data_IF_586655743379
#
_entry.id   IF_586655743379
#
_cell.length_a   1.000
_cell.length_b   1.000
_cell.length_c   1.000
_cell.angle_alpha   90.00
_cell.angle_beta   90.00
_cell.angle_gamma   90.00
#
_symmetry.space_group_name_H-M   'P 1'
#
loop_
_entity.id
_entity.type
_entity.pdbx_description
1 polymer ?
#
# COMPACT_ATOMS: atom_id res chain seq x y z
N UNK A 1 -23.05 24.40 -2.59
CA UNK A 1 -21.77 24.93 -2.35
C UNK A 1 -21.24 24.34 -3.38
N UNK A 2 -20.31 24.68 -4.43
CA UNK A 2 -19.34 23.54 -5.49
C UNK A 2 -18.29 23.10 -4.18
N UNK A 3 -18.51 21.70 -4.40
CA UNK A 3 -17.32 21.17 -4.06
C UNK A 3 -16.05 21.24 -4.56
N UNK A 4 -15.06 22.05 -4.40
CA UNK A 4 -13.82 21.84 -4.86
C UNK A 4 -12.80 21.00 -4.51
N UNK A 5 -12.89 20.74 -5.80
CA UNK A 5 -11.03 19.12 -5.69
C UNK A 5 -9.85 19.96 -5.42
N UNK A 6 -9.55 19.69 -4.37
CA UNK A 6 -8.04 20.12 -3.87
C UNK A 6 -7.26 19.40 -4.21
N UNK A 7 -6.02 19.62 -3.96
CA UNK A 7 -4.89 18.83 -3.86
C UNK A 7 -4.94 17.30 -3.30
N UNK A 8 -5.58 17.11 -2.34
CA UNK A 8 -5.87 16.07 -1.22
C UNK A 8 -6.84 15.08 -1.87
N UNK A 9 -7.71 15.52 -3.11
CA UNK A 9 -8.38 14.56 -3.53
C UNK A 9 -7.66 13.75 -4.78
N UNK A 10 -6.66 14.45 -5.51
CA UNK A 10 -6.05 13.94 -6.18
C UNK A 10 -4.88 12.94 -6.04
N UNK A 11 -4.66 13.17 -5.01
CA UNK A 11 -3.31 12.60 -3.67
C UNK A 11 -4.04 11.35 -3.34
N UNK A 12 -5.01 11.06 -2.76
CA UNK A 12 -5.66 9.86 -2.00
C UNK A 12 -5.99 9.27 -3.83
N UNK A 13 -6.77 9.90 -4.49
CA UNK A 13 -6.82 8.69 -5.87
C UNK A 13 -6.44 8.38 -6.30
N UNK A 14 -4.84 8.94 -6.75
CA UNK A 14 -3.21 8.64 -6.60
C UNK A 14 -3.63 6.92 -6.11
N UNK A 15 -3.55 7.17 -5.09
CA UNK A 15 -3.00 6.02 -3.86
C UNK A 15 -4.11 5.06 -4.38
N UNK A 16 -5.48 5.08 -4.22
CA UNK A 16 -6.49 3.83 -4.55
C UNK A 16 -5.70 3.44 -6.27
N UNK A 17 -5.50 4.08 -7.02
CA UNK A 17 -4.51 3.86 -8.28
C UNK A 17 -3.46 2.84 -8.13
N UNK A 18 -2.50 2.99 -7.23
CA UNK A 18 -1.79 1.99 -6.95
C UNK A 18 -1.82 1.14 -6.29
N UNK A 19 -3.20 0.95 -5.50
CA UNK A 19 -3.77 -0.82 -5.08
C UNK A 19 -4.11 -1.29 -6.29
N UNK A 20 -4.99 -0.77 -7.30
CA UNK A 20 -5.12 -1.21 -8.45
C UNK A 20 -4.04 -1.83 -9.54
N UNK A 21 -3.28 -0.79 -9.36
CA UNK A 21 -1.78 -1.59 -9.94
C UNK A 21 -1.20 -2.41 -9.35
N UNK A 22 -1.08 -2.44 -8.38
CA UNK A 22 -0.50 -4.00 -7.32
C UNK A 22 -1.39 -4.93 -7.64
N UNK A 23 -2.84 -4.82 -7.77
CA UNK A 23 -3.03 -5.89 -8.00
C UNK A 23 -3.27 -6.54 -8.96
N UNK A 24 -3.42 -5.63 -10.29
CA UNK A 24 -2.89 -6.33 -11.16
C UNK A 24 -1.27 -6.75 -11.35
N UNK A 25 -0.28 -6.38 -10.76
CA UNK A 25 0.95 -7.49 -10.48
C UNK A 25 0.88 -8.59 -9.95
N UNK A 26 0.06 -8.61 -8.86
CA UNK A 26 -0.70 -9.84 -8.28
C UNK A 26 -1.06 -10.72 -8.83
N UNK A 27 -1.73 -10.68 -9.82
CA UNK A 27 -2.30 -11.28 -10.76
C UNK A 27 -1.50 -12.01 -12.04
N UNK A 28 -0.53 -10.66 -12.75
CA UNK A 28 0.23 -11.19 -13.68
C UNK A 28 1.34 -11.99 -12.69
N UNK A 29 2.10 -12.01 -11.61
CA UNK A 29 2.85 -13.12 -10.86
C UNK A 29 2.56 -13.98 -10.70
N UNK A 30 1.09 -14.35 -10.33
CA UNK A 30 0.00 -15.76 -9.98
C UNK A 30 -0.26 -16.16 -11.43
N UNK A 31 -0.88 -15.49 -12.49
CA UNK A 31 -0.32 -16.62 -13.86
C UNK A 31 0.90 -16.93 -13.86
N UNK A 32 2.19 -16.40 -13.37
CA UNK A 32 3.18 -17.48 -13.83
C UNK A 32 3.16 -19.14 -13.08
N UNK A 33 2.43 -19.56 -12.02
CA UNK A 33 2.13 -20.70 -11.75
C UNK A 33 1.07 -20.98 -11.20
N UNK A 34 0.09 -20.77 -11.32
CA UNK A 34 -1.57 -20.44 -11.05
C UNK A 34 -2.16 -20.70 -12.65
N UNK A 35 -1.39 -20.37 -13.45
CA UNK A 35 -2.16 -20.35 -15.03
C UNK A 35 -3.59 -19.40 -14.95
N UNK A 36 -4.52 -20.03 -15.41
CA UNK A 36 -5.81 -19.48 -15.69
C UNK A 36 -6.57 -19.60 -14.35
N UNK A 37 -6.49 -20.19 -13.09
CA UNK A 37 -7.00 -20.14 -12.35
C UNK A 37 -6.31 -18.68 -11.30
N UNK A 38 -5.23 -18.22 -11.48
CA UNK A 38 -5.17 -16.42 -10.91
C UNK A 38 -6.33 -15.77 -11.91
N UNK A 39 -6.49 -15.94 -13.09
CA UNK A 39 -7.53 -14.91 -13.51
C UNK A 39 -8.71 -15.05 -13.41
N UNK A 40 -9.18 -16.74 -13.25
CA UNK A 40 -10.64 -16.77 -12.54
C UNK A 40 -10.66 -16.35 -11.38
N UNK A 41 -9.69 -16.43 -10.16
CA UNK A 41 -9.93 -16.01 -8.91
C UNK A 41 -9.96 -14.27 -8.81
N UNK A 42 -9.32 -13.70 -10.09
CA UNK A 42 -9.48 -11.97 -10.41
C UNK A 42 -10.90 -11.85 -10.49
N UNK A 43 -11.19 -12.72 -11.44
CA UNK A 43 -12.44 -11.77 -12.14
C UNK A 43 -13.88 -12.12 -11.38
N UNK A 44 -13.53 -13.64 -10.05
CA UNK A 44 -14.34 -13.43 -9.44
C UNK A 44 -14.34 -12.15 -8.35
N UNK A 45 -13.07 -12.01 -7.81
CA UNK A 45 -13.03 -10.38 -6.90
C UNK A 45 -13.77 -9.60 -7.57
N UNK A 46 -13.54 -9.27 -9.12
CA UNK A 46 -13.53 -8.28 -9.92
C UNK A 46 -15.63 -8.02 -9.88
N UNK A 47 -15.68 -9.24 -10.09
CA UNK A 47 -16.91 -9.33 -10.09
C UNK A 47 -18.01 -9.05 -8.94
N UNK A 48 -17.69 -9.25 -8.18
CA UNK A 48 -18.13 -8.97 -6.33
C UNK A 48 -17.73 -7.52 -6.06
N UNK A 49 -17.04 -7.20 -6.54
CA UNK A 49 -16.50 -5.60 -6.19
C UNK A 49 -16.77 -4.77 -7.03
N UNK A 50 -16.76 -4.75 -8.28
CA UNK A 50 -16.32 -3.76 -9.69
C UNK A 50 -15.10 -3.48 -9.93
N UNK A 51 -15.12 -3.30 -11.63
CA UNK A 51 -13.67 -3.31 -12.19
C UNK A 51 -13.11 -2.21 -11.37
N UNK A 52 -11.58 -1.82 -11.50
CA UNK A 52 -10.74 -1.14 -11.33
C UNK A 52 -11.31 0.21 -12.05
N UNK A 53 -11.11 1.06 -11.76
CA UNK A 53 -11.16 2.40 -12.67
C UNK A 53 -10.10 2.71 -13.15
N UNK A 54 -10.07 2.78 -14.54
CA UNK A 54 -8.69 2.49 -15.01
C UNK A 54 -7.76 4.19 -14.95
N UNK A 55 -6.44 3.65 -14.97
CA UNK A 55 -5.38 5.03 -14.65
C UNK A 55 -5.64 5.97 -15.40
N UNK A 56 -6.39 6.19 -16.58
CA UNK A 56 -6.18 7.15 -17.66
C UNK A 56 -7.46 8.09 -16.76
N UNK A 57 -8.24 7.70 -16.58
CA UNK A 57 -9.56 8.89 -15.93
C UNK A 57 -9.34 9.77 -15.28
N UNK A 58 -9.93 10.96 -15.57
CA UNK A 58 -9.31 12.12 -15.16
C UNK A 58 -10.60 12.19 -13.90
N UNK A 59 -10.23 12.32 -12.95
CA UNK A 59 -10.72 12.20 -11.47
C UNK A 59 -12.38 13.65 -11.21
N UNK A 60 -11.69 14.52 -12.27
CA UNK A 60 -12.81 15.72 -12.47
C UNK A 60 -14.13 15.13 -12.46
N UNK A 61 -13.88 13.96 -13.79
CA UNK A 61 -14.86 13.82 -15.01
C UNK A 61 -15.59 12.44 -14.06
N UNK A 62 -15.09 12.06 -13.00
CA UNK A 62 -15.92 10.52 -12.36
C UNK A 62 -16.19 10.69 -10.93
N UNK A 63 -15.64 11.69 -10.61
CA UNK A 63 -16.41 11.37 -8.84
C UNK A 63 -17.45 12.46 -8.90
N UNK A 64 -17.99 11.75 -7.53
CA UNK A 64 -19.18 12.66 -7.54
C UNK A 64 -19.27 14.34 -6.51
N UNK A 65 -18.98 15.37 -7.38
CA UNK A 65 -19.01 16.43 -6.94
C UNK A 65 -20.13 16.81 -5.86
N UNK A 66 -20.94 16.09 -5.58
CA UNK A 66 -21.93 16.61 -4.43
C UNK A 66 -21.49 15.85 -3.15
N UNK A 67 -20.69 14.60 -3.09
CA UNK A 67 -20.46 13.81 -2.12
C UNK A 67 -18.92 13.70 -2.65
N UNK A 68 -17.46 14.19 -2.33
CA UNK A 68 -16.60 14.03 -2.82
C UNK A 68 -15.84 13.04 -1.86
N UNK A 69 -16.34 13.35 -0.55
CA UNK A 69 -15.40 12.66 0.29
C UNK A 69 -15.94 11.14 0.89
N UNK A 70 -17.66 10.91 0.34
CA UNK A 70 -17.96 9.69 0.67
C UNK A 70 -17.77 8.69 -0.83
N UNK A 71 -17.62 9.40 -2.00
CA UNK A 71 -17.17 8.93 -3.02
C UNK A 71 -15.50 8.69 -2.60
N UNK A 72 -14.79 9.27 -1.97
CA UNK A 72 -13.38 8.69 -2.59
C UNK A 72 -13.08 7.33 -0.59
N UNK A 73 -13.84 7.90 -0.16
CA UNK A 73 -13.72 6.62 0.72
C UNK A 73 -14.50 5.22 0.54
N UNK A 74 -15.90 5.59 0.01
CA UNK A 74 -16.29 4.60 -1.40
C UNK A 74 -15.22 3.32 -2.00
N UNK A 75 -14.31 4.34 -2.46
CA UNK A 75 -13.33 3.85 -3.80
C UNK A 75 -12.41 3.17 -2.87
N UNK A 76 -11.55 3.95 -1.95
CA UNK A 76 -10.62 3.04 -0.92
C UNK A 76 -11.20 1.47 -0.14
N UNK A 77 -12.58 1.61 -0.01
CA UNK A 77 -13.21 0.68 0.79
C UNK A 77 -12.99 -0.61 -0.35
N UNK A 78 -14.20 -0.21 -1.28
CA UNK A 78 -14.13 -1.19 -3.01
C UNK A 78 -12.59 -1.63 -3.41
N UNK A 79 -11.17 -0.90 -3.58
CA UNK A 79 -10.29 -0.86 -4.08
C UNK A 79 -9.73 -1.82 -3.22
N UNK A 80 -9.72 -2.01 -1.87
CA UNK A 80 -8.84 -2.40 -0.79
C UNK A 80 -9.45 -3.84 -0.37
N UNK A 81 -10.72 -4.01 -0.54
CA UNK A 81 -10.98 -5.26 -0.43
C UNK A 81 -11.35 -6.37 -1.00
N UNK A 82 -11.49 -5.62 -2.37
CA UNK A 82 -11.34 -6.47 -3.59
C UNK A 82 -9.81 -7.26 -3.89
N UNK A 83 -8.62 -6.32 -3.75
CA UNK A 83 -7.30 -6.36 -3.64
C UNK A 83 -7.24 -7.99 -2.60
N UNK A 84 -7.86 -7.38 -1.00
CA UNK A 84 -7.29 -8.14 0.09
C UNK A 84 -8.54 -9.60 -0.37
N UNK A 85 -9.74 -9.53 -1.03
CA UNK A 85 -10.08 -11.00 -1.28
C UNK A 85 -9.30 -11.87 -2.42
N UNK A 86 -9.21 -11.40 -3.11
CA UNK A 86 -8.48 -11.82 -4.72
C UNK A 86 -6.87 -12.39 -3.86
N UNK A 87 -6.33 -11.72 -2.88
CA UNK A 87 -5.27 -12.56 -2.03
C UNK A 87 -5.49 -13.69 -1.34
N UNK A 88 -6.45 -13.31 -0.58
CA UNK A 88 -7.37 -14.36 0.47
C UNK A 88 -7.61 -15.46 -0.75
N UNK A 89 -7.79 -15.87 -1.70
CA UNK A 89 -8.72 -16.60 -2.58
C UNK A 89 -7.23 -17.12 -3.66
N UNK A 90 -6.12 -16.59 -3.77
CA UNK A 90 -4.93 -17.02 -4.34
C UNK A 90 -4.34 -18.01 -2.99
N UNK A 91 -4.09 -17.44 -1.45
CA UNK A 91 -3.31 -17.95 -0.74
C UNK A 91 -4.05 -19.47 -0.45
N UNK A 92 -5.96 -19.25 -0.53
CA UNK A 92 -6.33 -20.52 -0.29
C UNK A 92 -6.25 -21.80 -1.28
N UNK A 93 -6.01 -21.26 -2.31
CA UNK A 93 -6.04 -22.14 -3.59
C UNK A 93 -4.28 -22.48 -4.40
N UNK A 94 -3.83 -21.47 -3.93
CA UNK A 94 -2.58 -21.34 -4.61
C UNK A 94 -1.05 -22.02 -3.87
N UNK A 95 -1.39 -21.61 -2.14
CA UNK A 95 -0.56 -22.33 -1.25
C UNK A 95 0.63 -21.19 -1.37
N UNK A 96 2.08 -21.75 -1.26
CA UNK A 96 3.33 -21.28 -0.85
C UNK A 96 3.73 -20.74 -2.48
N UNK A 97 3.12 -21.19 -3.48
CA UNK A 97 3.52 -20.24 -4.87
C UNK A 97 2.72 -18.77 -4.95
N UNK A 98 1.61 -19.11 -4.37
CA UNK A 98 0.90 -17.61 -3.96
C UNK A 98 0.90 -17.10 -3.53
N UNK A 99 1.75 -17.54 -2.03
CA UNK A 99 2.40 -16.56 -1.27
C UNK A 99 3.80 -15.60 -2.18
N UNK A 100 4.45 -16.34 -2.71
CA UNK A 100 5.45 -15.53 -3.57
C UNK A 100 5.21 -14.86 -4.71
N UNK A 101 4.02 -15.52 -5.19
CA UNK A 101 3.89 -14.53 -6.10
C UNK A 101 3.18 -13.25 -5.99
N UNK A 102 2.45 -12.92 -4.61
CA UNK A 102 1.83 -11.72 -3.56
C UNK A 102 3.19 -11.13 -3.42
N UNK A 103 4.20 -11.66 -2.59
CA UNK A 103 5.34 -11.06 -1.99
C UNK A 103 6.12 -10.72 -3.29
N UNK A 104 6.32 -11.13 -4.05
CA UNK A 104 7.05 -10.60 -5.42
C UNK A 104 6.42 -9.30 -5.98
N UNK A 105 4.93 -9.02 -6.68
CA UNK A 105 4.57 -7.92 -5.95
C UNK A 105 3.86 -6.91 -5.81
N UNK A 106 4.66 -6.98 -4.70
CA UNK A 106 4.77 -6.08 -3.17
C UNK A 106 5.77 -5.35 -3.32
N UNK A 107 7.19 -6.06 -3.68
CA UNK A 107 8.21 -6.07 -3.78
C UNK A 107 8.52 -4.62 -4.67
N UNK A 108 7.79 -5.59 -5.86
CA UNK A 108 8.07 -4.78 -7.55
C UNK A 108 7.46 -3.59 -6.99
N UNK A 109 6.42 -3.44 -6.54
CA UNK A 109 5.80 -1.88 -6.82
C UNK A 109 6.27 -1.02 -5.55
N UNK A 110 6.84 -2.33 -4.15
CA UNK A 110 7.78 -1.33 -3.72
C UNK A 110 8.69 -0.44 -3.81
N UNK A 111 9.56 -1.41 -4.54
CA UNK A 111 11.07 -0.69 -5.32
C UNK A 111 10.48 0.44 -6.64
N UNK A 112 9.56 -0.01 -7.28
CA UNK A 112 9.18 0.71 -8.29
C UNK A 112 8.46 2.43 -7.64
N UNK A 113 7.91 2.56 -6.62
CA UNK A 113 7.46 3.71 -6.07
C UNK A 113 8.70 4.40 -4.90
N UNK A 114 9.73 3.42 -4.52
CA UNK A 114 10.87 3.95 -3.95
C UNK A 114 11.93 4.60 -5.13
N UNK A 115 11.83 4.22 -6.04
CA UNK A 115 12.19 4.93 -7.53
C UNK A 115 11.82 6.12 -7.64
N UNK A 116 10.51 5.99 -7.84
CA UNK A 116 10.24 7.27 -7.99
C UNK A 116 10.30 8.41 -6.89
N UNK A 117 10.31 7.97 -6.03
CA UNK A 117 10.45 9.11 -4.40
C UNK A 117 11.60 9.12 -4.50
N UNK A 118 12.81 8.28 -5.22
CA UNK A 118 14.57 8.89 -5.65
C UNK A 118 14.22 10.07 -6.23
N UNK A 119 13.57 9.86 -7.35
CA UNK A 119 13.55 11.07 -8.66
C UNK A 119 13.45 12.31 -7.73
N UNK A 120 11.99 12.28 -7.41
CA UNK A 120 11.42 13.76 -6.52
C UNK A 120 12.57 14.23 -5.47
N UNK A 121 13.02 13.26 -4.69
CA UNK A 121 14.07 13.94 -3.26
C UNK A 121 15.01 14.11 -3.86
N UNK A 122 15.57 14.22 -4.90
CA UNK A 122 16.66 14.42 -5.62
C UNK A 122 18.12 13.65 -5.25
N UNK A 123 18.98 13.94 -5.39
CA UNK A 123 20.35 13.13 -5.34
C UNK A 123 21.34 13.58 -3.83
N UNK A 124 20.51 14.72 -2.85
CA UNK A 124 20.91 14.73 -1.66
C UNK A 124 21.03 13.36 -0.76
N UNK A 125 21.68 13.67 0.15
CA UNK A 125 21.38 12.49 1.62
C UNK A 125 20.03 13.08 1.95
N UNK A 126 19.03 12.23 2.22
CA UNK A 126 17.98 12.51 3.32
C UNK A 126 17.88 12.24 4.38
N UNK A 127 17.37 12.83 5.17
CA UNK A 127 16.74 12.16 6.75
C UNK A 127 15.83 10.59 6.68
N UNK A 128 15.61 9.98 7.90
CA UNK A 128 14.68 9.01 7.79
C UNK A 128 13.52 9.59 7.92
N UNK A 129 13.11 10.88 8.76
CA UNK A 129 12.01 11.59 8.57
C UNK A 129 11.41 11.93 6.78
N UNK A 130 12.05 12.81 6.38
CA UNK A 130 12.07 12.94 4.84
C UNK A 130 11.89 11.67 3.77
N UNK A 131 12.39 10.24 3.99
CA UNK A 131 12.03 9.36 3.59
C UNK A 131 10.75 8.80 3.70
N UNK A 132 10.53 8.72 4.77
CA UNK A 132 8.78 8.37 5.65
C UNK A 132 7.69 9.16 5.17
N UNK A 133 8.04 10.43 4.86
CA UNK A 133 7.13 11.54 4.16
C UNK A 133 6.77 11.37 2.79
N UNK A 134 8.25 10.68 2.26
CA UNK A 134 7.79 10.72 0.61
C UNK A 134 7.21 9.07 0.23
N UNK A 135 7.77 8.44 1.52
CA UNK A 135 6.67 7.13 1.64
C UNK A 135 5.06 7.50 1.29
N UNK A 136 4.69 8.27 2.55
CA UNK A 136 3.31 8.44 2.33
C UNK A 136 2.32 9.19 1.32
N UNK A 137 3.15 9.54 0.32
CA UNK A 137 2.74 9.58 -1.10
C UNK A 137 2.17 8.58 -1.75
N UNK A 138 2.82 7.34 -1.34
CA UNK A 138 2.39 6.17 -2.40
C UNK A 138 1.88 5.26 -1.58
N UNK A 139 1.74 4.91 -0.44
CA UNK A 139 1.18 4.18 0.74
C UNK A 139 0.09 4.81 1.34
N UNK A 140 -1.34 4.00 1.11
CA UNK A 140 -2.81 4.49 1.32
C UNK A 140 -3.19 3.70 2.77
N UNK A 141 -3.81 4.28 4.27
CA UNK A 141 -4.12 3.84 5.32
C UNK A 141 -5.24 5.11 5.88
N UNK A 142 -6.34 4.77 4.77
CA UNK A 142 -7.33 5.03 5.03
C UNK A 142 -7.27 6.55 4.40
N UNK A 143 -8.16 7.77 5.27
CA UNK A 143 -8.47 8.79 4.73
C UNK A 143 -7.91 9.63 5.65
N UNK A 144 -7.32 11.20 5.43
CA UNK A 144 -6.06 11.86 5.99
C UNK A 144 -7.12 11.89 7.78
N UNK A 145 -8.64 11.94 7.82
CA UNK A 145 -9.26 12.47 8.68
C UNK A 145 -9.19 11.10 9.79
N UNK A 146 -9.29 9.66 9.04
CA UNK A 146 -9.29 8.77 10.23
C UNK A 146 -8.71 8.38 11.05
N UNK A 147 -7.00 9.39 11.17
CA UNK A 147 -5.82 9.65 12.09
C UNK A 147 -4.76 8.59 11.15
N UNK A 148 -3.90 8.65 11.55
CA UNK A 148 -2.35 7.90 10.95
C UNK A 148 -1.44 7.51 11.88
N UNK A 149 -0.53 7.09 11.69
CA UNK A 149 0.49 7.09 12.35
C UNK A 149 0.96 8.16 13.22
N UNK A 150 1.13 7.10 14.55
CA UNK A 150 1.45 7.89 15.95
C UNK A 150 2.64 7.86 15.96
N UNK A 151 3.70 9.29 15.80
CA UNK A 151 4.99 9.26 15.99
C UNK A 151 5.45 9.28 17.25
N UNK A 152 6.41 8.12 17.32
CA UNK A 152 7.30 7.99 18.57
C UNK A 152 8.57 8.63 19.03
N UNK A 153 9.43 8.78 18.07
CA UNK A 153 10.69 9.17 18.09
C UNK A 153 11.35 9.84 16.52
N UNK A 154 12.01 10.72 16.59
CA UNK A 154 12.76 11.50 15.27
C UNK A 154 13.83 11.91 16.05
N UNK A 155 14.70 11.57 14.92
CA UNK A 155 16.09 12.25 14.98
C UNK A 155 16.96 11.86 13.69
N UNK A 156 18.38 12.80 13.47
CA UNK A 156 18.70 12.50 12.20
C UNK A 156 19.46 11.25 11.91
N UNK A 157 19.72 10.18 12.64
CA UNK A 157 19.51 8.99 12.41
C UNK A 157 18.59 7.98 12.79
N UNK A 158 17.55 8.37 12.74
CA UNK A 158 16.06 7.35 12.62
C UNK A 158 14.53 7.76 13.15
N UNK A 159 13.88 7.25 13.06
CA UNK A 159 12.32 7.64 12.69
C UNK A 159 11.88 6.49 12.70
N UNK A 160 10.66 6.70 13.68
CA UNK A 160 10.04 5.63 14.91
C UNK A 160 8.69 5.87 14.59
N UNK A 161 7.94 5.10 14.37
CA UNK A 161 6.65 5.56 14.39
C UNK A 161 5.17 3.80 14.68
N UNK A 162 4.45 4.29 14.83
CA UNK A 162 2.90 3.05 15.49
C UNK A 162 1.75 3.61 14.86
N UNK A 163 0.71 2.33 14.51
CA UNK A 163 -0.18 3.00 13.99
C UNK A 163 -0.70 2.62 12.68
N UNK A 164 0.37 1.72 11.64
CA UNK A 164 0.71 1.28 10.03
C UNK A 164 -0.34 0.66 10.39
N UNK A 165 -1.42 0.36 9.02
CA UNK A 165 -2.67 -0.32 8.71
C UNK A 165 -3.78 0.03 9.62
N UNK A 166 -3.27 0.69 10.45
CA UNK A 166 -4.40 0.47 11.16
C UNK A 166 -6.03 0.82 10.57
N UNK A 167 -6.23 1.54 9.31
CA UNK A 167 -7.62 1.82 9.09
C UNK A 167 -7.55 0.85 7.89
N UNK A 168 -6.34 -0.22 7.26
CA UNK A 168 -6.38 -1.45 6.25
C UNK A 168 -6.80 -2.53 6.85
N UNK A 169 -6.59 -2.72 8.21
CA UNK A 169 -7.34 -4.06 9.60
C UNK A 169 -8.56 -4.53 9.15
N UNK A 170 -9.44 -2.91 9.28
CA UNK A 170 -10.94 -3.99 8.66
C UNK A 170 -11.35 -4.19 7.17
N UNK A 171 -10.89 -3.63 6.28
CA UNK A 171 -10.91 -4.28 4.66
C UNK A 171 -10.26 -5.78 5.30
N UNK A 172 -9.21 -5.86 5.93
CA UNK A 172 -8.37 -7.48 5.46
C UNK A 172 -9.63 -8.11 6.37
N UNK A 173 -10.34 -7.61 7.39
CA UNK A 173 -10.81 -8.64 8.17
C UNK A 173 -12.45 -8.87 7.46
N UNK A 174 -13.29 -8.09 6.24
CA UNK A 174 -14.27 -8.09 5.96
C UNK A 174 -13.69 -8.81 4.42
N UNK A 175 -12.71 -8.50 4.07
CA UNK A 175 -11.90 -10.09 2.94
C UNK A 175 -11.99 -11.40 3.71
N UNK A 176 -11.55 -11.69 5.07
CA UNK A 176 -11.21 -12.71 5.48
C UNK A 176 -9.40 -13.29 5.52
N UNK A 177 -8.86 -12.46 5.00
CA UNK A 177 -7.56 -12.44 4.90
C UNK A 177 -6.42 -12.71 5.79
N UNK A 178 -6.01 -13.48 6.42
CA UNK A 178 -4.42 -13.30 7.06
C UNK A 178 -4.11 -11.84 7.80
N UNK A 179 -4.39 -10.97 9.08
CA UNK A 179 -3.79 -9.43 8.78
C UNK A 179 -2.23 -9.70 9.44
N UNK A 180 -1.74 -11.43 9.54
CA UNK A 180 -0.25 -11.15 10.02
C UNK A 180 0.12 -11.73 8.71
N UNK A 181 -0.14 -12.12 7.85
CA UNK A 181 -0.22 -12.11 6.02
C UNK A 181 0.33 -11.09 5.43
N UNK A 182 -1.10 -9.89 5.42
CA UNK A 182 -1.14 -8.79 5.46
C UNK A 182 -0.18 -7.85 5.59
N UNK A 183 0.16 -7.58 6.32
CA UNK A 183 1.10 -6.80 7.56
C UNK A 183 2.64 -7.38 6.82
N UNK A 184 2.77 -8.36 6.45
CA UNK A 184 4.11 -9.34 6.28
C UNK A 184 4.51 -8.78 4.91
N UNK A 185 3.55 -8.93 3.63
CA UNK A 185 3.33 -7.93 2.17
C UNK A 185 3.48 -6.83 2.21
N UNK A 186 3.09 -6.06 3.28
CA UNK A 186 3.22 -4.82 3.34
C UNK A 186 4.55 -4.13 3.75
N UNK A 187 4.87 -4.97 4.86
CA UNK A 187 6.35 -4.95 5.47
C UNK A 187 7.42 -4.93 4.33
N UNK A 188 7.21 -6.36 3.49
CA UNK A 188 8.11 -6.22 2.42
C UNK A 188 8.67 -5.22 1.15
N UNK A 189 7.06 -4.66 0.92
CA UNK A 189 6.63 -3.40 0.39
C UNK A 189 7.46 -2.14 1.03
N UNK A 190 7.44 -1.72 2.14
CA UNK A 190 8.28 -0.83 2.89
C UNK A 190 9.67 -1.29 2.51
N UNK A 191 10.54 -2.50 2.95
CA UNK A 191 11.90 -2.79 2.38
C UNK A 191 12.21 -2.38 1.41
N UNK A 192 11.47 -2.67 -0.06
CA UNK A 192 11.95 -2.38 -1.05
C UNK A 192 11.78 -0.88 -1.27
N UNK A 193 10.41 -0.33 -0.77
CA UNK A 193 10.49 1.15 -0.97
C UNK A 193 11.62 2.11 -0.68
N UNK A 194 12.34 1.58 1.13
CA UNK A 194 13.23 2.61 1.58
C UNK A 194 14.17 2.03 1.11
N UNK A 195 15.21 0.93 0.59
CA UNK A 195 15.70 0.73 -0.13
C UNK A 195 16.21 0.81 -1.62
N UNK A 196 15.37 1.23 -2.36
CA UNK A 196 15.27 2.02 -3.90
C UNK A 196 15.13 3.33 -3.59
N UNK A 197 14.61 4.19 -2.42
CA UNK A 197 14.72 5.62 -2.50
C UNK A 197 16.02 5.73 -1.85
N UNK A 198 16.62 5.35 -0.51
CA UNK A 198 17.72 5.80 0.12
C UNK A 198 18.08 4.94 0.55
N UNK A 199 19.13 3.91 -0.28
CA UNK A 199 20.18 2.74 -0.04
C UNK A 199 21.11 2.62 0.93
N UNK A 200 21.10 3.53 2.18
CA UNK A 200 21.50 4.30 3.16
C UNK A 200 21.25 4.19 4.30
N UNK A 201 19.72 3.49 3.74
CA UNK A 201 18.29 3.64 4.96
C UNK A 201 18.09 2.67 4.59
N UNK A 202 17.64 1.95 5.62
CA UNK A 202 17.32 0.56 6.26
C UNK A 202 15.56 0.50 7.00
N UNK A 203 14.43 0.04 6.27
CA UNK A 203 13.19 -0.41 7.43
C UNK A 203 13.47 -1.41 8.20
N UNK A 204 13.16 -1.54 8.91
CA UNK A 204 12.96 -2.15 10.14
C UNK A 204 11.81 -2.27 11.07
N UNK A 205 11.26 -3.69 11.80
CA UNK A 205 9.75 -3.78 12.53
C UNK A 205 10.52 -3.83 13.87
N UNK A 206 9.96 -3.25 14.86
CA UNK A 206 10.40 -3.43 16.12
C UNK A 206 9.51 -3.66 17.05
N UNK A 207 9.22 -5.27 17.17
CA UNK A 207 8.42 -6.36 18.36
C UNK A 207 8.91 -5.80 19.65
N UNK A 208 7.97 -5.41 20.58
CA UNK A 208 7.93 -5.69 22.16
C UNK A 208 6.42 -6.38 23.23
N UNK A 209 7.09 -7.00 23.70
CA UNK A 209 6.49 -7.84 24.45
C UNK A 209 4.62 -7.29 24.62
N UNK A 210 3.72 -7.74 24.54
CA UNK A 210 2.65 -7.56 24.21
C UNK A 210 2.00 -5.85 24.37
N UNK A 211 2.83 -5.40 23.09
CA UNK A 211 2.66 -3.92 22.20
C UNK A 211 2.31 -4.31 20.66
N UNK A 212 2.07 -3.02 19.91
CA UNK A 212 1.64 -3.29 18.60
C UNK A 212 3.12 -3.04 18.13
N UNK A 213 3.42 -3.45 17.07
CA UNK A 213 4.60 -3.47 16.57
C UNK A 213 5.30 -1.96 15.87
N UNK A 214 6.29 -1.14 16.20
CA UNK A 214 6.40 -0.28 15.91
C UNK A 214 7.44 -0.32 14.41
N UNK A 215 7.88 0.82 13.64
CA UNK A 215 8.33 0.65 12.61
C UNK A 215 8.96 1.63 12.82
N UNK A 216 10.14 1.31 11.89
CA UNK A 216 11.25 2.42 11.70
C UNK A 216 12.56 2.44 10.91
N UNK A 217 12.76 3.30 9.94
CA UNK A 217 13.30 3.87 8.71
C UNK A 217 14.76 4.03 9.83
N UNK A 218 16.18 4.07 9.46
CA UNK A 218 17.45 4.02 10.18
C UNK A 218 18.88 4.27 9.47
N UNK A 219 19.81 4.60 9.79
CA UNK A 219 20.78 4.55 8.82
C UNK A 219 21.14 3.28 9.13
N UNK A 220 21.80 2.68 7.69
CA UNK A 220 22.97 1.17 7.77
C UNK A 220 23.46 1.32 8.61
N UNK A 221 23.85 0.96 9.28
CA UNK A 221 24.99 0.84 10.41
C UNK A 221 26.41 -0.44 9.39
N UNK A 222 27.16 0.97 9.39
CA UNK A 222 28.75 0.89 8.71
C UNK A 222 29.32 -0.33 9.21
N UNK A 223 28.97 -1.84 8.85
CA UNK A 223 29.81 -2.81 9.13
C UNK A 223 31.97 -2.12 8.62
#
# INVERSE_FOLDING_TARGET
MSAFLGHIHFWLYKKIQLINEREQLILKEAEKSLDDLATELHDTAVSMYGEPIPADRNLQMIIDHSNIHGWLQNQIEVTSVREATFIKDLLDCGGDMATDAILTAFVTQGTACGTLAKEKLGDAQHTPQEVYQAMQDYYLNGMPCDGGDTIISESDSEYIWAGTHQNQREHWKKAGVSEVFMAAAYQAWFRAFVAAAAPYLQFNVILEENNAPLYRISKTVAN
#
